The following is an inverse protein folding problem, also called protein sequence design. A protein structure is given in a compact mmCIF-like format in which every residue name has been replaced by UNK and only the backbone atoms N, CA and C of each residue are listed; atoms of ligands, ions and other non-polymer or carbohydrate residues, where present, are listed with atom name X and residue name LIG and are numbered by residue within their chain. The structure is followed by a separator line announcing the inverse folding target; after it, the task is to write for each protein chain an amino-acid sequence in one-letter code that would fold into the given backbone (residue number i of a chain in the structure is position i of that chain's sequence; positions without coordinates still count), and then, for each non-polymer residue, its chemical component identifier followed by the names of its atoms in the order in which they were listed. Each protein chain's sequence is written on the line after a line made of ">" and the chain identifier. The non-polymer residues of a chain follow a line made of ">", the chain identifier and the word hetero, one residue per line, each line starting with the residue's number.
data_IF_444273044707
#
_entry.id   IF_444273044707
#
_cell.length_a   1.000
_cell.length_b   1.000
_cell.length_c   1.000
_cell.angle_alpha   90.00
_cell.angle_beta   90.00
_cell.angle_gamma   90.00
#
_symmetry.space_group_name_H-M   'P 1'
#
loop_
_entity.id
_entity.type
_entity.pdbx_description
1 polymer ?
#
# COMPACT_ATOMS: atom_id res chain seq x y z
N UNK A 1 -7.86 -15.61 0.69
CA UNK A 1 -7.45 -14.24 0.39
C UNK A 1 -6.76 -14.24 -1.30
N UNK A 2 -7.27 -14.12 -2.28
CA UNK A 2 -6.27 -13.78 -3.76
C UNK A 2 -5.44 -12.61 -3.41
N UNK A 3 -3.89 -12.81 -3.57
CA UNK A 3 -3.16 -11.87 -3.57
C UNK A 3 -2.74 -11.85 -5.47
N UNK A 4 -2.41 -10.63 -5.81
CA UNK A 4 -2.17 -10.32 -6.97
C UNK A 4 -0.80 -9.57 -6.59
N UNK A 5 0.63 -9.58 -7.62
CA UNK A 5 1.56 -9.45 -7.38
C UNK A 5 1.96 -8.56 -8.61
N UNK A 6 1.70 -6.96 -8.39
CA UNK A 6 1.45 -5.82 -9.50
C UNK A 6 3.45 -5.57 -9.77
N UNK A 7 4.28 -5.78 -10.98
CA UNK A 7 5.00 -4.99 -10.98
C UNK A 7 5.02 -3.49 -10.99
N UNK A 8 6.02 -2.79 -10.32
CA UNK A 8 5.45 -1.18 -9.93
C UNK A 8 6.18 -0.27 -11.70
N UNK A 9 6.84 -1.44 -12.39
CA UNK A 9 7.22 -0.51 -13.67
C UNK A 9 6.49 0.08 -14.18
N UNK A 10 6.57 0.81 -15.11
CA UNK A 10 5.98 1.76 -15.84
C UNK A 10 4.96 0.95 -16.84
N UNK A 11 5.39 -0.07 -17.52
CA UNK A 11 4.80 -0.89 -19.12
C UNK A 11 4.03 -2.01 -18.11
N UNK A 12 3.91 -2.22 -17.00
CA UNK A 12 3.44 -3.28 -16.36
C UNK A 12 2.45 -2.66 -15.71
N UNK A 13 2.29 -1.10 -15.50
CA UNK A 13 1.34 -0.31 -15.03
C UNK A 13 -0.21 -0.19 -16.28
N UNK A 14 0.18 -0.63 -17.06
CA UNK A 14 -1.13 -0.71 -18.16
C UNK A 14 -2.29 -2.30 -18.19
N UNK A 15 -1.67 -3.19 -17.60
CA UNK A 15 -2.66 -4.57 -16.38
C UNK A 15 -3.27 -4.12 -15.01
N UNK A 16 -2.91 -3.19 -14.58
CA UNK A 16 -3.34 -3.17 -13.28
C UNK A 16 -4.90 -3.19 -12.75
N UNK A 17 -5.35 -2.16 -14.20
CA UNK A 17 -6.89 -2.21 -13.94
C UNK A 17 -7.69 -3.59 -14.26
N UNK A 18 -7.22 -4.69 -15.21
CA UNK A 18 -7.93 -6.10 -14.86
C UNK A 18 -8.09 -6.49 -13.59
N UNK A 19 -7.23 -6.31 -12.77
CA UNK A 19 -7.25 -6.98 -11.52
C UNK A 19 -8.32 -5.93 -10.00
N UNK A 20 -8.63 -5.01 -10.95
CA UNK A 20 -9.22 -3.53 -9.72
C UNK A 20 -10.71 -4.53 -9.19
N UNK A 21 -11.23 -5.22 -10.36
CA UNK A 21 -12.86 -5.39 -10.06
C UNK A 21 -12.75 -6.31 -8.68
N UNK A 22 -13.73 -6.21 -7.78
CA UNK A 22 -14.00 -7.18 -6.59
C UNK A 22 -12.35 -7.28 -5.34
N UNK A 23 -11.75 -6.18 -5.40
CA UNK A 23 -10.71 -6.03 -4.92
C UNK A 23 -10.92 -5.29 -3.60
N UNK A 24 -11.11 -5.86 -2.64
CA UNK A 24 -11.07 -6.04 -1.16
C UNK A 24 -10.11 -5.15 -0.15
N UNK A 25 -8.90 -5.11 -0.57
CA UNK A 25 -7.96 -4.88 -0.05
C UNK A 25 -6.92 -4.40 -1.07
N UNK A 26 -5.85 -3.06 -1.10
CA UNK A 26 -4.79 -2.62 -2.16
C UNK A 26 -3.86 -2.49 -0.93
N UNK A 27 -2.89 -3.43 -1.28
CA UNK A 27 -1.35 -3.34 -0.67
C UNK A 27 -0.26 -2.55 -0.82
N UNK A 28 0.26 -1.30 -0.92
CA UNK A 28 1.39 -0.25 -1.43
C UNK A 28 2.68 -0.87 -0.53
N UNK A 29 3.22 -1.47 -1.37
CA UNK A 29 4.56 -1.49 -0.37
C UNK A 29 5.79 -0.79 -1.01
N UNK A 30 6.52 0.03 0.00
CA UNK A 30 7.17 1.42 0.21
C UNK A 30 8.53 0.86 0.53
N UNK A 31 9.25 0.87 -0.30
CA UNK A 31 11.26 0.46 0.00
C UNK A 31 11.09 2.36 0.39
N UNK A 32 11.56 2.09 1.77
CA UNK A 32 11.92 3.12 3.10
C UNK A 32 13.25 3.81 2.70
N UNK A 33 14.08 2.79 1.52
CA UNK A 33 15.51 3.39 1.42
C UNK A 33 15.66 4.01 0.66
N UNK A 34 14.41 4.43 -0.59
CA UNK A 34 14.40 4.79 -1.75
C UNK A 34 13.51 6.29 -1.70
N UNK A 35 14.22 7.28 -0.79
CA UNK A 35 13.17 8.72 -1.00
C UNK A 35 12.92 9.49 -1.98
N UNK A 36 13.90 8.89 -3.43
CA UNK A 36 13.67 9.52 -4.91
C UNK A 36 12.51 9.03 -5.10
N UNK A 37 12.32 8.07 -4.96
CA UNK A 37 10.93 7.46 -5.74
C UNK A 37 9.88 7.91 -5.21
N UNK A 38 9.77 8.23 -3.80
CA UNK A 38 8.25 8.49 -2.91
C UNK A 38 7.25 9.12 -3.87
N UNK A 39 7.59 10.00 -4.02
CA UNK A 39 6.71 11.29 -4.82
C UNK A 39 6.36 10.30 -6.30
N UNK A 40 6.99 9.49 -6.79
CA UNK A 40 6.00 8.76 -7.93
C UNK A 40 5.29 7.96 -7.52
N UNK A 41 5.83 7.46 -6.02
CA UNK A 41 4.79 5.87 -5.87
C UNK A 41 3.31 6.89 -5.10
N UNK A 42 3.65 8.20 -4.52
CA UNK A 42 2.31 9.10 -4.56
C UNK A 42 1.26 8.91 -5.58
N UNK A 43 1.99 9.68 -6.68
CA UNK A 43 1.09 9.79 -7.96
C UNK A 43 0.66 8.75 -8.56
N UNK A 44 0.90 7.53 -8.32
CA UNK A 44 0.81 6.10 -8.82
C UNK A 44 -0.87 5.75 -7.67
N UNK A 45 -0.03 6.11 -6.66
CA UNK A 45 -1.17 5.79 -5.19
C UNK A 45 -3.00 6.35 -5.25
N UNK A 46 -2.26 7.20 -5.56
CA UNK A 46 -3.55 8.74 -5.91
C UNK A 46 -4.17 8.08 -7.06
N UNK A 47 -3.48 7.91 -8.66
CA UNK A 47 -4.41 7.16 -9.11
C UNK A 47 -4.53 6.07 -9.29
N UNK A 48 -4.59 5.18 -9.02
CA UNK A 48 -5.00 4.12 -8.37
C UNK A 48 -6.04 3.77 -7.56
N UNK A 49 -6.19 4.97 -6.66
CA UNK A 49 -7.47 5.32 -5.54
C UNK A 49 -8.71 5.73 -6.33
N UNK A 50 -7.90 6.50 -7.38
CA UNK A 50 -9.31 7.02 -8.20
C UNK A 50 -10.26 6.37 -9.00
N UNK A 51 -9.57 5.02 -9.12
CA UNK A 51 -10.74 4.06 -10.24
C UNK A 51 -11.87 3.32 -9.33
N UNK A 52 -12.96 3.70 -9.80
CA UNK A 52 -14.15 2.79 -9.45
C UNK A 52 -14.49 1.68 -9.35
N UNK A 53 -13.82 1.17 -9.26
CA UNK A 53 -13.71 -0.64 -8.74
C UNK A 53 -12.68 -0.74 -7.47
N UNK A 54 -12.39 0.31 -6.71
CA UNK A 54 -11.37 0.54 -6.01
C UNK A 54 -11.89 1.16 -4.72
N UNK A 55 -12.98 2.25 -4.71
CA UNK A 55 -13.80 3.35 -4.01
C UNK A 55 -14.39 2.19 -2.90
N UNK A 56 -13.91 0.90 -2.34
CA UNK A 56 -14.42 0.32 -1.32
C UNK A 56 -13.09 -0.80 -0.75
N UNK A 57 -12.37 -0.49 -1.31
CA UNK A 57 -11.14 -1.41 -0.53
C UNK A 57 -10.58 -0.78 0.90
N UNK A 58 -10.28 -1.21 1.07
CA UNK A 58 -9.45 -0.84 2.25
C UNK A 58 -7.36 -0.29 2.18
N UNK A 59 -6.77 0.07 2.37
CA UNK A 59 -5.42 0.61 1.82
C UNK A 59 -4.44 0.62 3.21
N UNK A 60 -3.74 -0.75 2.76
CA UNK A 60 -2.21 -1.00 3.85
C UNK A 60 -0.94 -0.88 2.92
N UNK A 61 -0.55 0.43 3.57
CA UNK A 61 0.98 0.65 3.30
C UNK A 61 2.22 0.39 4.08
N UNK A 62 2.93 -0.72 3.58
CA UNK A 62 3.99 -1.19 4.01
C UNK A 62 4.81 -0.57 3.58
N UNK A 63 6.05 0.43 5.29
CA UNK A 63 6.70 0.99 4.71
C UNK A 63 7.88 -0.56 5.26
N UNK A 64 8.51 -0.98 4.18
CA UNK A 64 9.16 -1.95 3.90
C UNK A 64 10.64 -1.66 4.53
N UNK A 65 11.72 -2.55 4.40
CA UNK A 65 13.18 -2.22 4.85
C UNK A 65 13.49 -1.40 5.47
N UNK A 66 12.92 -1.59 7.43
CA UNK A 66 13.02 -1.08 8.25
C UNK A 66 14.46 -1.57 9.14
N UNK A 67 14.97 -2.56 8.32
CA UNK A 67 16.13 -2.86 9.15
C UNK A 67 17.52 -2.15 8.42
N UNK A 68 16.96 -1.16 7.17
CA UNK A 68 17.84 -0.30 6.68
C UNK A 68 18.41 1.07 7.38
N UNK A 69 19.61 1.07 7.79
CA UNK A 69 19.62 2.56 8.27
C UNK A 69 19.21 3.57 7.32
N UNK A 70 18.85 4.42 8.37
CA UNK A 70 18.09 5.88 7.28
C UNK A 70 16.85 5.94 6.71
N UNK A 71 16.15 4.37 6.98
CA UNK A 71 15.02 4.26 6.14
C UNK A 71 13.96 5.17 6.83
N UNK A 72 13.11 5.66 5.80
CA UNK A 72 11.98 6.61 6.24
C UNK A 72 11.12 6.35 7.48
N UNK A 73 10.90 6.91 8.22
CA UNK A 73 9.72 6.22 9.61
C UNK A 73 8.68 6.23 8.49
N UNK A 74 7.45 4.95 9.38
CA UNK A 74 6.11 5.54 8.94
C UNK A 74 5.79 6.71 8.85
N UNK A 75 6.19 7.71 9.89
CA UNK A 75 5.33 9.10 10.15
C UNK A 75 5.86 9.24 8.65
N UNK A 76 7.19 9.59 8.25
CA UNK A 76 7.87 10.45 7.05
C UNK A 76 7.30 9.74 5.68
N UNK A 77 6.57 8.51 5.65
CA UNK A 77 6.05 8.01 4.10
C UNK A 77 4.45 8.51 4.33
N UNK A 78 4.44 8.38 5.52
CA UNK A 78 2.55 8.85 5.92
C UNK A 78 2.85 10.09 5.02
N UNK A 79 3.15 11.48 5.78
CA UNK A 79 3.59 12.66 5.16
C UNK A 79 3.79 12.90 3.77
N UNK A 80 4.74 11.44 3.02
CA UNK A 80 5.58 11.89 1.86
C UNK A 80 4.36 11.98 0.61
N UNK A 81 3.64 10.73 1.14
CA UNK A 81 2.62 9.94 0.45
C UNK A 81 1.23 11.03 0.48
N UNK A 82 1.35 11.60 1.83
CA UNK A 82 -0.19 12.48 1.82
C UNK A 82 -1.06 11.24 2.21
N UNK A 83 -0.92 10.50 2.88
CA UNK A 83 -1.95 9.51 3.43
C UNK A 83 -3.16 10.27 4.02
N UNK A 84 -2.53 11.55 4.48
CA UNK A 84 -4.09 12.14 5.39
C UNK A 84 -4.62 12.80 4.30
N UNK A 85 -4.67 12.98 3.54
CA UNK A 85 -5.70 13.29 2.64
C UNK A 85 -6.62 12.38 1.80
N UNK A 86 -6.41 11.21 2.20
CA UNK A 86 -6.84 10.33 1.80
C UNK A 86 -8.45 10.14 2.88
N UNK A 87 -9.69 10.33 2.26
CA UNK A 87 -10.71 10.65 3.12
C UNK A 87 -11.77 9.33 2.59
N UNK A 88 -11.73 9.03 1.39
CA UNK A 88 -12.59 8.19 0.79
C UNK A 88 -12.25 6.45 1.02
N UNK A 89 -10.97 5.92 1.75
CA UNK A 89 -10.51 4.71 1.65
C UNK A 89 -9.91 4.65 3.21
N UNK A 90 -10.54 3.83 4.16
CA UNK A 90 -9.32 3.36 5.42
C UNK A 90 -8.53 2.96 4.99
N UNK A 91 -7.38 3.40 5.40
CA UNK A 91 -5.72 3.16 5.68
C UNK A 91 -5.79 2.66 7.12
N UNK A 92 -4.26 2.51 6.54
CA UNK A 92 -2.84 1.88 7.60
C UNK A 92 -2.23 1.90 7.22
N UNK A 93 -0.97 2.57 7.96
CA UNK A 93 0.53 1.58 7.79
C UNK A 93 1.17 1.11 8.39
N UNK A 94 2.19 0.32 8.31
CA UNK A 94 2.93 -0.79 9.43
C UNK A 94 4.40 -0.52 8.40
N UNK A 95 4.93 -0.40 9.53
CA UNK A 95 6.68 -1.07 9.65
C UNK A 95 6.89 -2.41 9.22
N UNK A 96 7.78 -2.55 8.33
CA UNK A 96 8.00 -3.98 8.35
C UNK A 96 9.35 -4.07 7.70
N UNK A 97 10.12 -5.39 7.68
CA UNK A 97 10.87 -5.89 7.07
C UNK A 97 10.74 -7.16 6.20
N UNK A 98 10.36 -7.31 4.71
CA UNK A 98 9.82 -8.51 4.08
C UNK A 98 11.51 -9.62 4.55
N UNK A 99 12.54 -9.25 5.13
CA UNK A 99 13.93 -10.03 5.17
C UNK A 99 13.62 -10.74 6.42
N UNK A 100 13.13 -9.99 7.78
CA UNK A 100 12.84 -10.35 8.97
C UNK A 100 11.33 -11.30 9.20
N UNK A 101 10.44 -10.96 8.08
CA UNK A 101 9.30 -11.03 8.69
C UNK A 101 8.86 -10.03 9.37
N UNK A 102 9.37 -8.67 10.41
CA UNK A 102 8.82 -8.40 11.52
C UNK A 102 7.56 -7.61 10.79
N UNK A 103 6.28 -7.37 11.32
CA UNK A 103 5.24 -6.15 10.82
C UNK A 103 4.51 -6.72 10.03
N UNK A 104 5.07 -7.90 9.02
CA UNK A 104 3.99 -8.32 8.11
C UNK A 104 2.19 -9.02 9.05
N UNK A 105 2.85 -9.91 9.86
CA UNK A 105 1.61 -10.32 10.10
C UNK A 105 0.60 -9.28 10.55
N UNK A 106 1.03 -8.34 11.54
CA UNK A 106 0.21 -7.21 12.20
C UNK A 106 -0.33 -6.40 10.74
N UNK A 107 0.14 -6.13 9.78
CA UNK A 107 -0.53 -5.49 8.69
C UNK A 107 -1.71 -6.26 8.09
N UNK A 108 -0.68 -7.53 8.16
CA UNK A 108 -2.26 -8.54 7.36
C UNK A 108 -3.42 -8.54 8.19
N UNK A 109 -2.92 -8.75 9.46
CA UNK A 109 -3.93 -8.93 10.71
C UNK A 109 -4.97 -7.23 10.49
N UNK A 110 -4.60 -6.41 10.32
CA UNK A 110 -5.53 -5.15 10.11
C UNK A 110 -6.22 -5.45 9.07
N UNK A 111 -5.57 -5.77 8.03
CA UNK A 111 -6.95 -6.04 6.68
C UNK A 111 -8.23 -7.42 6.65
N UNK A 112 -7.05 -8.05 7.40
CA UNK A 112 -8.75 -9.45 7.98
C UNK A 112 -9.38 -8.64 8.83
N UNK A 113 -9.30 -7.84 9.86
CA UNK A 113 -10.68 -6.56 10.71
C UNK A 113 -11.15 -6.32 10.17
N UNK A 114 -11.03 -5.46 8.79
CA UNK A 114 -11.82 -4.68 8.00
C UNK A 114 -12.16 -5.61 6.53
N UNK A 115 -11.74 -6.20 5.99
CA UNK A 115 -12.37 -7.17 5.03
C UNK A 115 -13.53 -8.20 5.04
N UNK A 116 -13.03 -8.55 6.75
CA UNK A 116 -14.33 -9.86 7.14
C UNK A 116 -15.62 -8.94 7.41
N UNK A 117 -16.12 -7.79 7.35
CA UNK A 117 -17.11 -7.69 8.04
C UNK A 117 -18.23 -7.10 6.37
N UNK A 118 -17.57 -7.18 5.10
CA UNK A 118 -18.50 -7.28 3.64
C UNK A 118 -18.72 -8.64 3.44
N UNK A 119 -20.24 -9.17 3.90
CA UNK A 119 -20.86 -10.32 3.58
C UNK A 119 -21.92 -9.47 3.06
#
# INVERSE_FOLDING_TARGET
>A
MYVWDLGGQERLRTSWATYYRGTNAVIAVIDSSDRARISIMKDELFRLLGHEDLQHSVILVFANKQDIKDAMTPAEITDALSLHSIKDHDWHIQACSALSGEGLYDGLGWIAGRVTGKA
#
